data_IF_565496055154
#
_entry.id   IF_565496055154
#
_cell.length_a   1.000
_cell.length_b   1.000
_cell.length_c   1.000
_cell.angle_alpha   90.00
_cell.angle_beta   90.00
_cell.angle_gamma   90.00
#
_symmetry.space_group_name_H-M   'P 1'
#
loop_
_entity.id
_entity.type
_entity.pdbx_description
1 polymer ?
#
# COMPACT_ATOMS: atom_id res chain seq x y z
N UNK A 1 -23.11 8.02 -21.15
CA UNK A 1 -21.95 8.54 -20.36
C UNK A 1 -20.98 7.33 -20.44
N UNK A 2 -20.32 6.65 -20.75
CA UNK A 2 -19.19 5.12 -20.25
C UNK A 2 -18.51 5.64 -18.99
N UNK A 3 -18.68 5.63 -18.33
CA UNK A 3 -18.08 5.51 -16.77
C UNK A 3 -16.58 4.35 -16.93
N UNK A 4 -15.60 5.14 -17.54
CA UNK A 4 -14.11 4.31 -17.85
C UNK A 4 -13.75 3.71 -16.22
N UNK A 5 -14.20 1.96 -16.57
CA UNK A 5 -13.66 1.62 -15.29
C UNK A 5 -12.16 1.73 -15.13
N UNK A 6 -11.81 2.57 -13.82
CA UNK A 6 -10.32 2.48 -13.33
C UNK A 6 -9.72 0.98 -13.29
N UNK A 7 -8.47 0.87 -13.96
CA UNK A 7 -7.43 -0.11 -14.00
C UNK A 7 -7.30 -0.29 -12.92
N UNK A 8 -7.57 -1.89 -12.40
CA UNK A 8 -7.12 -2.07 -11.16
C UNK A 8 -6.43 -1.15 -10.01
N UNK A 9 -5.03 -0.97 -10.55
CA UNK A 9 -4.15 -0.31 -9.88
C UNK A 9 -4.93 1.25 -9.66
N UNK A 10 -5.63 1.99 -10.73
CA UNK A 10 -5.39 2.95 -10.38
C UNK A 10 -7.07 3.33 -8.70
N UNK A 11 -7.80 1.65 -8.53
CA UNK A 11 -8.76 1.48 -7.61
C UNK A 11 -8.07 1.68 -6.21
N UNK A 12 -6.56 0.68 -6.59
CA UNK A 12 -6.01 0.93 -5.03
C UNK A 12 -5.19 2.61 -4.29
N UNK A 13 -5.23 3.34 -5.30
CA UNK A 13 -4.46 4.87 -4.79
C UNK A 13 -5.84 5.53 -3.97
N UNK A 14 -4.97 5.97 -3.19
CA UNK A 14 -5.93 7.15 -2.31
C UNK A 14 -6.77 8.75 -3.12
N UNK A 15 -7.86 8.86 -3.48
CA UNK A 15 -8.00 9.74 -4.31
C UNK A 15 -7.84 10.89 -3.62
N UNK A 16 -7.32 12.11 -4.44
CA UNK A 16 -6.65 13.31 -3.48
C UNK A 16 -7.78 13.97 -2.86
N UNK A 17 -9.18 14.09 -3.06
CA UNK A 17 -10.07 14.74 -2.38
C UNK A 17 -10.76 13.83 -1.01
N UNK A 18 -10.08 12.72 -0.57
CA UNK A 18 -10.10 11.84 0.44
C UNK A 18 -8.92 12.11 1.57
N UNK A 19 -7.76 12.78 0.94
CA UNK A 19 -6.57 13.72 2.03
C UNK A 19 -7.03 14.42 2.66
N UNK A 20 -7.02 13.88 3.97
CA UNK A 20 -7.36 14.59 5.44
C UNK A 20 -6.86 15.91 5.66
N UNK A 21 -5.67 16.53 4.97
CA UNK A 21 -4.55 17.99 5.01
C UNK A 21 -4.09 17.98 3.28
N UNK A 22 -3.65 18.99 3.16
CA UNK A 22 -3.10 20.00 2.54
C UNK A 22 -1.81 18.85 2.12
N UNK A 23 -1.06 18.77 3.10
CA UNK A 23 0.22 18.09 2.86
C UNK A 23 -0.11 17.16 2.48
N UNK A 24 -1.05 16.02 2.38
CA UNK A 24 -0.93 14.65 2.16
C UNK A 24 -1.66 14.99 1.13
N UNK A 25 -2.58 15.67 0.51
CA UNK A 25 -2.89 15.95 -0.85
C UNK A 25 -1.57 16.19 -1.86
N UNK A 26 -0.98 16.86 -1.67
CA UNK A 26 0.36 17.61 -2.09
C UNK A 26 0.98 16.36 -2.44
N UNK A 27 1.40 15.44 -1.16
CA UNK A 27 2.29 14.20 -1.58
C UNK A 27 1.82 13.19 -2.43
N UNK A 28 0.14 12.90 -2.20
CA UNK A 28 -0.56 12.41 -3.30
C UNK A 28 -0.48 12.85 -4.25
N UNK A 29 -0.29 14.14 -4.83
CA UNK A 29 -0.22 14.24 -6.01
C UNK A 29 0.79 14.35 -7.20
N UNK A 30 2.20 14.48 -6.07
CA UNK A 30 3.68 14.96 -6.24
C UNK A 30 4.15 13.37 -6.72
N UNK A 31 3.76 12.11 -5.92
CA UNK A 31 3.89 10.82 -6.37
C UNK A 31 3.42 10.01 -6.73
N UNK A 32 2.17 10.47 -7.16
CA UNK A 32 0.65 9.84 -8.58
C UNK A 32 1.31 8.40 -8.84
N UNK A 33 2.54 9.02 -10.00
CA UNK A 33 2.49 8.38 -10.88
C UNK A 33 3.58 7.05 -10.29
N UNK A 34 4.59 7.44 -8.82
CA UNK A 34 4.88 6.06 -8.54
C UNK A 34 4.29 5.48 -7.49
N UNK A 35 3.17 5.79 -7.07
CA UNK A 35 2.02 4.59 -6.09
C UNK A 35 1.45 4.30 -7.52
N UNK A 36 1.60 5.00 -9.01
CA UNK A 36 0.47 3.88 -9.71
C UNK A 36 1.77 2.97 -10.48
N UNK A 37 3.12 3.20 -10.14
CA UNK A 37 3.69 2.01 -10.54
C UNK A 37 4.10 0.79 -9.84
N UNK A 38 4.26 1.28 -8.48
CA UNK A 38 3.90 0.16 -7.04
C UNK A 38 2.65 -0.47 -7.41
N UNK A 39 1.23 0.29 -7.35
CA UNK A 39 0.43 -0.75 -7.77
C UNK A 39 0.31 -1.63 -8.43
N UNK A 40 0.75 -0.78 -10.01
CA UNK A 40 0.57 -2.02 -11.21
C UNK A 40 1.37 -2.97 -11.12
N UNK A 41 2.87 -2.78 -10.41
CA UNK A 41 3.70 -3.84 -10.17
C UNK A 41 3.57 -5.20 -8.79
N UNK A 42 2.27 -4.45 -8.73
CA UNK A 42 1.83 -5.47 -7.06
C UNK A 42 0.89 -6.81 -8.30
N UNK A 43 0.12 -5.51 -8.77
CA UNK A 43 -0.79 -6.45 -9.30
C UNK A 43 -0.38 -7.66 -10.19
N UNK A 44 0.21 -6.76 -11.21
CA UNK A 44 1.03 -8.11 -12.37
C UNK A 44 2.30 -9.21 -11.71
N UNK A 45 2.50 -8.91 -10.63
CA UNK A 45 3.81 -9.85 -9.96
C UNK A 45 3.46 -10.42 -9.19
N UNK A 46 3.00 -10.47 -8.19
CA UNK A 46 2.31 -10.54 -7.11
C UNK A 46 0.55 -11.13 -7.21
N UNK A 47 0.43 -12.10 -7.41
CA UNK A 47 -1.34 -12.65 -8.10
C UNK A 47 -2.10 -12.58 -6.68
N UNK A 48 -1.20 -13.27 -5.47
CA UNK A 48 -2.03 -13.74 -4.57
C UNK A 48 -2.03 -12.77 -3.45
N UNK A 49 -1.71 -11.36 -3.93
CA UNK A 49 -1.41 -10.08 -3.06
C UNK A 49 -2.77 -9.33 -3.96
N UNK A 50 -4.22 -8.31 -3.35
CA UNK A 50 -4.58 -7.64 -3.17
C UNK A 50 -3.84 -6.42 -2.43
N UNK A 51 -4.19 -5.22 -3.42
CA UNK A 51 -4.14 -3.79 -2.78
C UNK A 51 -5.13 -3.45 -2.29
N UNK A 52 -6.24 -3.04 -1.25
CA UNK A 52 -7.35 -2.86 -1.32
C UNK A 52 -7.69 -1.37 -1.75
N UNK A 53 -8.94 -1.26 -2.25
CA UNK A 53 -9.74 -0.02 -2.97
C UNK A 53 -9.22 1.02 -2.16
N UNK A 54 -8.77 2.51 -2.33
CA UNK A 54 -8.24 3.64 -2.05
C UNK A 54 -7.44 3.41 -0.85
N UNK A 55 -6.85 2.65 -0.69
CA UNK A 55 -5.48 2.01 0.76
C UNK A 55 -3.97 2.08 0.40
N UNK A 56 -3.74 2.33 -1.02
CA UNK A 56 -2.28 3.16 -1.07
C UNK A 56 -2.16 4.73 -1.07
N UNK A 57 -1.33 5.66 -0.42
CA UNK A 57 -1.20 6.51 -0.48
C UNK A 57 -0.77 6.99 0.82
N UNK A 58 -0.92 8.50 1.63
CA UNK A 58 -0.43 9.06 2.38
C UNK A 58 -1.43 9.33 3.19
N UNK A 59 -1.06 8.26 4.77
CA UNK A 59 -2.49 8.58 5.51
C UNK A 59 -1.49 9.23 6.84
N UNK A 60 -2.61 9.30 7.68
CA UNK A 60 -1.57 10.20 9.05
C UNK A 60 -2.20 8.26 10.13
N UNK A 61 -0.40 8.28 10.64
CA UNK A 61 -1.13 7.32 11.59
C UNK A 61 -1.73 7.34 13.29
N UNK A 62 -2.83 6.93 13.13
CA UNK A 62 -4.11 7.29 14.13
C UNK A 62 -3.36 7.52 15.79
N UNK A 63 -2.41 6.60 16.01
CA UNK A 63 -1.41 6.45 17.33
C UNK A 63 -0.55 7.73 17.48
N UNK A 64 -0.25 8.60 16.55
CA UNK A 64 0.14 9.44 16.35
C UNK A 64 -0.69 10.73 16.93
N UNK A 65 -0.77 11.29 18.65
CA UNK A 65 -1.16 12.58 18.83
C UNK A 65 -0.56 14.06 18.65
N UNK A 66 -1.16 14.46 17.87
CA UNK A 66 0.00 15.35 17.45
C UNK A 66 0.35 15.77 16.32
N UNK A 67 0.13 16.67 15.20
CA UNK A 67 1.01 17.06 13.82
C UNK A 67 0.14 16.49 12.72
N UNK A 68 1.09 16.55 11.53
CA UNK A 68 0.38 16.37 10.40
C UNK A 68 1.54 15.51 9.71
N UNK A 69 1.92 14.17 10.59
CA UNK A 69 2.80 13.50 10.19
C UNK A 69 2.15 12.10 8.85
N UNK A 70 2.57 12.31 7.67
CA UNK A 70 2.51 11.62 6.86
C UNK A 70 3.39 10.38 6.26
N UNK A 71 2.37 9.24 6.36
CA UNK A 71 3.59 7.67 6.15
C UNK A 71 2.75 7.25 4.77
N UNK A 72 3.64 6.87 3.88
CA UNK A 72 3.05 5.75 2.68
C UNK A 72 2.47 4.54 3.81
N UNK A 73 1.39 4.88 3.53
CA UNK A 73 0.56 3.31 3.52
C UNK A 73 -0.07 2.33 2.55
N UNK A 74 -0.56 0.75 2.98
CA UNK A 74 -0.81 0.51 2.12
C UNK A 74 -1.76 -0.64 2.95
N UNK A 75 -2.37 -1.22 2.28
CA UNK A 75 -3.49 -2.38 2.69
C UNK A 75 -3.90 -3.18 2.15
N UNK A 76 -3.37 -4.68 2.06
CA UNK A 76 -3.26 -5.52 1.49
C UNK A 76 -4.27 -6.91 2.13
N UNK A 77 -5.03 -7.96 1.07
CA UNK A 77 -5.11 -9.02 1.38
C UNK A 77 -4.55 -9.66 0.70
N UNK A 78 -4.03 -10.94 1.51
CA UNK A 78 -3.59 -12.02 0.79
C UNK A 78 -4.48 -13.50 1.04
N UNK A 79 -4.47 -13.08 -0.66
CA UNK A 79 -5.16 -14.56 -1.30
C UNK A 79 -4.49 -15.63 -1.30
N UNK A 80 -4.44 -16.33 -0.08
CA UNK A 80 -3.56 -17.58 -0.71
C UNK A 80 -4.47 -18.65 -1.54
N UNK A 81 -3.03 -18.93 -2.60
CA UNK A 81 -4.13 -20.45 -3.09
C UNK A 81 -4.02 -21.20 -1.61
N UNK A 82 -5.48 -22.34 -2.34
CA UNK A 82 -5.43 -22.99 -1.70
C UNK A 82 -4.66 -24.15 -1.40
N UNK A 83 -3.63 -24.33 -1.07
CA UNK A 83 -2.27 -25.51 -1.13
C UNK A 83 -2.55 -26.51 -0.01
N UNK A 84 -2.97 -27.31 -0.19
CA UNK A 84 -3.30 -28.44 1.17
C UNK A 84 -1.77 -28.09 2.58
N UNK A 85 -0.62 -27.76 1.89
CA UNK A 85 0.48 -27.69 3.30
C UNK A 85 0.15 -26.58 3.53
N UNK A 86 -0.08 -25.40 3.15
CA UNK A 86 -0.70 -23.97 3.97
C UNK A 86 -1.83 -23.80 4.84
N UNK A 87 -2.91 -24.52 4.30
CA UNK A 87 -4.00 -25.28 4.88
C UNK A 87 -4.18 -25.74 6.57
N UNK A 88 -2.91 -26.78 6.33
CA UNK A 88 -2.34 -27.59 7.51
C UNK A 88 -2.02 -26.72 8.44
N UNK A 89 -1.37 -25.62 8.14
CA UNK A 89 -0.52 -24.68 9.37
C UNK A 89 -1.76 -23.88 10.11
N UNK A 90 -0.86 -23.90 11.61
CA UNK A 90 -1.65 -22.94 12.29
C UNK A 90 -2.39 -21.39 11.92
N UNK A 91 -3.14 -20.84 12.36
CA UNK A 91 -3.51 -19.66 11.93
C UNK A 91 -2.07 -18.52 12.21
N UNK A 92 -1.48 -19.04 13.06
CA UNK A 92 -0.33 -18.30 13.70
C UNK A 92 1.21 -18.68 12.60
N UNK A 93 0.89 -19.76 12.33
CA UNK A 93 1.95 -19.84 11.30
C UNK A 93 1.59 -19.52 10.02
N UNK A 94 0.06 -19.78 9.66
CA UNK A 94 -0.42 -19.02 8.28
C UNK A 94 0.29 -17.22 8.52
N UNK A 95 -0.44 -16.68 9.60
CA UNK A 95 0.61 -15.41 9.83
C UNK A 95 1.94 -15.26 9.51
N UNK A 96 2.71 -16.20 9.96
CA UNK A 96 4.18 -15.74 10.11
C UNK A 96 4.53 -16.12 9.20
N UNK A 97 4.10 -16.69 7.77
CA UNK A 97 4.53 -17.67 6.47
C UNK A 97 4.20 -16.41 5.75
N UNK A 98 3.01 -16.27 5.81
CA UNK A 98 2.69 -14.59 4.74
C UNK A 98 3.55 -13.11 5.04
N UNK A 99 3.55 -13.30 6.45
CA UNK A 99 4.56 -11.97 6.68
C UNK A 99 6.20 -12.21 6.14
N UNK A 100 6.39 -13.44 6.24
CA UNK A 100 7.42 -13.67 5.90
C UNK A 100 7.89 -13.55 4.68
N UNK A 101 7.01 -13.88 3.54
CA UNK A 101 6.93 -13.88 2.53
C UNK A 101 6.74 -12.65 1.34
N UNK A 102 6.27 -11.26 2.25
CA UNK A 102 5.61 -10.24 1.97
C UNK A 102 6.16 -9.02 2.28
N UNK A 103 6.39 -8.71 3.32
CA UNK A 103 5.90 -7.25 4.03
C UNK A 103 7.45 -6.80 3.60
N UNK A 104 8.52 -7.73 4.19
CA UNK A 104 10.00 -7.07 3.50
C UNK A 104 10.05 -6.70 2.43
N UNK A 105 9.41 -7.51 1.18
CA UNK A 105 9.72 -7.51 -0.28
C UNK A 105 8.84 -5.79 -0.71
N UNK A 106 7.75 -5.94 0.28
CA UNK A 106 6.71 -5.23 -0.19
C UNK A 106 7.18 -3.62 0.40
N UNK A 107 8.08 -3.48 1.72
CA UNK A 107 8.61 -1.94 2.53
C UNK A 107 9.69 -1.81 0.90
N UNK A 108 10.53 -2.87 0.96
CA UNK A 108 11.46 -2.66 -0.27
C UNK A 108 10.94 -1.28 -1.67
N UNK A 109 9.76 -2.24 -2.26
CA UNK A 109 9.12 -1.84 -3.36
C UNK A 109 8.69 -0.44 -2.78
N UNK A 110 7.70 -0.05 -1.74
CA UNK A 110 7.84 1.15 -1.41
C UNK A 110 8.61 2.20 -1.22
N UNK A 111 9.82 1.72 -0.29
CA UNK A 111 11.32 2.86 -0.44
C UNK A 111 12.15 2.95 -1.10
N UNK A 112 11.28 2.27 -2.99
CA UNK A 112 12.43 1.97 -4.22
C UNK A 112 12.48 3.38 -4.52
N UNK A 113 11.90 4.38 -4.25
CA UNK A 113 11.80 5.88 -4.74
C UNK A 113 13.36 6.69 -4.29
N UNK A 114 13.98 7.20 -3.95
CA UNK A 114 14.84 7.79 -4.14
C UNK A 114 14.64 9.14 -3.21
N UNK A 115 13.66 10.35 -4.45
CA UNK A 115 13.06 10.96 -3.95
C UNK A 115 12.20 10.81 -3.01
N UNK A 116 11.21 9.85 -2.89
CA UNK A 116 9.90 9.31 -2.24
C UNK A 116 10.47 9.58 -0.69
N UNK A 117 11.81 8.54 -0.51
CA UNK A 117 12.23 8.38 0.88
C UNK A 117 13.19 9.44 1.22
N UNK A 118 13.81 10.45 0.37
CA UNK A 118 13.98 11.51 0.73
C UNK A 118 13.55 12.80 1.19
N UNK A 119 12.27 12.91 1.08
CA UNK A 119 10.95 13.67 1.37
C UNK A 119 10.70 13.85 2.59
N UNK A 120 11.27 15.53 3.07
CA UNK A 120 10.91 15.20 4.37
C UNK A 120 9.50 15.49 4.99
N UNK A 121 8.24 15.44 4.18
CA UNK A 121 6.78 15.23 4.25
C UNK A 121 6.74 13.87 4.38
N UNK A 122 7.36 12.84 4.39
CA UNK A 122 7.36 11.48 4.34
C UNK A 122 7.90 10.38 5.16
N UNK A 123 7.12 11.03 6.49
CA UNK A 123 7.86 10.25 7.89
C UNK A 123 7.81 8.72 7.93
N UNK A 124 7.12 8.23 6.92
CA UNK A 124 7.52 6.44 7.14
C UNK A 124 6.96 5.68 6.42
N UNK A 125 6.88 5.15 6.46
CA UNK A 125 5.83 3.48 5.88
C UNK A 125 5.03 2.57 6.96
N UNK A 126 3.79 2.70 5.97
CA UNK A 126 2.81 1.44 7.15
C UNK A 126 2.23 0.26 5.78
N UNK A 127 2.47 -0.81 6.31
CA UNK A 127 1.64 -2.09 5.55
C UNK A 127 0.80 -2.53 6.52
N UNK A 128 -0.55 -2.95 6.57
CA UNK A 128 -1.29 -3.36 6.80
C UNK A 128 -1.83 -4.56 6.33
N UNK A 129 -2.15 -5.74 6.93
CA UNK A 129 -2.21 -6.92 6.14
C UNK A 129 -3.37 -7.73 7.17
#
# INVERSE_FOLDING_TARGET
MSRAVAAPADRALLPLDQYTSEKGRELGRKYAEELRALASGIYHCLPWLEVTEHSLGFYRPKHLGGGDSRYLSMRVFIEQEASPDFARLTVANQAAAMYARYVAALLKRMARSQALTADPGVEGFTIIL
#
